data_IF_684146579053
#
_entry.id   IF_684146579053
#
_cell.length_a   1.000
_cell.length_b   1.000
_cell.length_c   1.000
_cell.angle_alpha   90.00
_cell.angle_beta   90.00
_cell.angle_gamma   90.00
#
_symmetry.space_group_name_H-M   'P 1'
#
loop_
_entity.id
_entity.type
_entity.pdbx_description
1 polymer ?
#
# COMPACT_ATOMS: atom_id res chain seq x y z
N UNK A 1 -45.34 28.40 -5.07
CA UNK A 1 -43.87 28.76 -4.66
C UNK A 1 -43.66 28.64 -3.42
N UNK A 2 -42.97 27.60 -2.62
CA UNK A 2 -42.24 27.61 -1.54
C UNK A 2 -41.18 27.16 -1.74
N UNK A 3 -40.43 27.23 -1.75
CA UNK A 3 -38.82 27.08 -1.97
C UNK A 3 -38.57 26.11 -1.19
N UNK A 4 -38.03 24.66 -0.46
CA UNK A 4 -37.25 24.01 0.15
C UNK A 4 -35.88 23.72 -0.61
N UNK A 5 -34.84 24.46 -0.97
CA UNK A 5 -33.60 23.52 -1.21
C UNK A 5 -32.89 23.52 0.20
N UNK A 6 -31.86 22.58 -0.06
CA UNK A 6 -30.94 22.84 0.57
C UNK A 6 -30.85 22.32 2.14
N UNK A 7 -30.42 20.58 2.37
CA UNK A 7 -29.54 20.15 3.21
C UNK A 7 -29.42 18.69 3.08
N UNK A 8 -28.97 18.09 2.44
CA UNK A 8 -28.44 16.91 2.07
C UNK A 8 -26.89 16.68 1.05
N UNK A 9 -26.13 17.61 1.94
CA UNK A 9 -24.67 17.54 1.61
C UNK A 9 -23.18 17.38 2.85
N UNK A 10 -23.67 17.08 3.23
CA UNK A 10 -23.21 15.76 4.26
C UNK A 10 -23.09 14.21 4.75
N UNK A 11 -22.39 13.63 3.95
CA UNK A 11 -21.55 13.00 4.47
C UNK A 11 -20.65 11.85 3.35
N UNK A 12 -19.98 12.44 2.54
CA UNK A 12 -18.96 11.74 2.51
C UNK A 12 -17.66 11.99 3.97
N UNK A 13 -18.19 10.88 4.22
CA UNK A 13 -17.17 10.04 5.68
C UNK A 13 -15.63 10.94 4.73
N UNK A 14 -15.20 11.91 5.69
CA UNK A 14 -13.93 11.97 5.58
C UNK A 14 -12.71 10.79 6.53
N UNK A 15 -12.09 10.25 5.09
CA UNK A 15 -11.47 9.10 6.26
C UNK A 15 -10.66 9.48 7.31
N UNK A 16 -10.74 9.23 8.59
CA UNK A 16 -9.75 10.17 9.66
C UNK A 16 -7.89 9.97 9.38
N UNK A 17 -7.05 10.54 9.06
CA UNK A 17 -6.27 10.81 9.49
C UNK A 17 -5.74 9.61 9.82
N UNK A 18 -5.87 9.13 11.07
CA UNK A 18 -5.60 7.98 11.80
C UNK A 18 -5.89 6.56 10.97
N UNK A 19 -7.07 6.62 10.50
CA UNK A 19 -7.34 5.60 9.75
C UNK A 19 -6.79 5.35 8.24
N UNK A 20 -6.55 6.64 7.74
CA UNK A 20 -5.26 6.33 6.43
C UNK A 20 -4.08 5.38 6.93
N UNK A 21 -3.68 6.28 8.35
CA UNK A 21 -2.27 5.62 9.11
C UNK A 21 -2.47 4.38 9.63
N UNK A 22 -3.35 3.98 9.94
CA UNK A 22 -3.74 2.17 10.34
C UNK A 22 -3.59 1.28 9.24
N UNK A 23 -4.51 2.00 7.80
CA UNK A 23 -3.98 1.32 6.88
C UNK A 23 -3.05 1.20 6.00
N UNK A 24 -2.18 2.15 5.88
CA UNK A 24 -0.53 2.14 5.03
C UNK A 24 0.03 1.08 6.04
N UNK A 25 0.21 1.35 7.43
CA UNK A 25 0.93 0.12 8.44
C UNK A 25 0.66 -1.05 7.99
N UNK A 26 -0.79 -1.25 7.92
CA UNK A 26 -0.70 -2.94 7.75
C UNK A 26 -0.35 -3.15 6.29
N UNK A 27 -0.88 -2.36 5.01
CA UNK A 27 -0.62 -2.68 3.96
C UNK A 27 0.77 -2.86 3.82
N UNK A 28 1.91 -2.16 4.88
CA UNK A 28 3.33 -2.46 4.76
C UNK A 28 3.80 -3.24 6.01
N UNK A 29 2.55 -3.82 6.62
CA UNK A 29 3.01 -5.53 7.23
C UNK A 29 2.67 -6.37 6.90
N UNK A 30 1.75 -6.33 5.57
CA UNK A 30 1.01 -7.06 4.53
C UNK A 30 2.40 -7.50 3.71
N UNK A 31 2.92 -6.51 3.41
CA UNK A 31 4.46 -6.45 2.25
C UNK A 31 5.56 -7.28 3.17
N UNK A 32 5.78 -6.79 4.20
CA UNK A 32 6.58 -7.62 5.22
C UNK A 32 6.60 -9.13 5.52
N UNK A 33 5.41 -9.57 5.43
CA UNK A 33 5.33 -10.80 5.87
C UNK A 33 5.61 -11.44 4.34
N UNK A 34 4.62 -11.46 3.40
CA UNK A 34 4.91 -12.01 2.38
C UNK A 34 6.27 -11.89 1.63
N UNK A 35 7.13 -10.81 1.71
CA UNK A 35 8.61 -10.83 0.92
C UNK A 35 9.66 -11.80 1.77
N UNK A 36 9.35 -11.55 3.04
CA UNK A 36 9.91 -12.43 4.19
C UNK A 36 9.82 -13.90 3.51
N UNK A 37 8.97 -14.69 3.01
CA UNK A 37 8.66 -15.58 2.78
C UNK A 37 9.97 -16.22 1.41
N UNK A 38 9.56 -15.76 0.03
CA UNK A 38 10.39 -15.00 -0.49
C UNK A 38 11.71 -14.77 -0.41
N UNK A 39 12.11 -14.36 0.36
CA UNK A 39 13.45 -13.99 1.03
C UNK A 39 14.21 -15.32 1.41
N UNK A 40 13.28 -15.87 2.14
CA UNK A 40 13.87 -17.18 3.04
C UNK A 40 14.37 -17.87 2.04
N UNK A 41 13.05 -18.52 0.77
CA UNK A 41 13.48 -19.55 -0.34
C UNK A 41 14.46 -19.12 -1.10
N UNK A 42 15.09 -17.68 -1.63
CA UNK A 42 15.79 -17.16 -2.30
C UNK A 42 16.93 -17.59 -1.88
N UNK A 43 17.47 -17.47 -0.11
CA UNK A 43 18.44 -17.72 0.95
C UNK A 43 18.70 -19.31 0.76
N UNK A 44 17.72 -20.27 0.96
CA UNK A 44 17.73 -21.26 0.96
C UNK A 44 16.70 -22.15 -0.17
N UNK A 45 17.07 -22.48 -1.36
CA UNK A 45 16.63 -23.25 -2.11
C UNK A 45 15.88 -24.64 -1.97
N UNK A 46 16.72 -25.32 -0.85
CA UNK A 46 15.95 -26.71 -0.68
C UNK A 46 14.66 -26.40 0.19
N UNK A 47 14.18 -25.03 0.51
CA UNK A 47 13.11 -25.21 0.87
C UNK A 47 11.97 -24.50 -0.14
N UNK A 48 12.11 -24.18 -1.26
CA UNK A 48 11.38 -23.61 -2.74
C UNK A 48 10.75 -24.61 -3.07
N UNK A 49 9.03 -23.85 -2.92
CA UNK A 49 7.95 -24.35 -3.32
C UNK A 49 7.13 -22.83 -4.13
N UNK A 50 7.78 -23.56 -5.36
CA UNK A 50 6.85 -22.98 -6.43
C UNK A 50 5.19 -22.23 -6.37
N UNK A 51 4.79 -23.05 -5.79
CA UNK A 51 3.27 -22.42 -5.54
C UNK A 51 2.72 -21.26 -4.75
N UNK A 52 3.95 -21.74 -3.53
CA UNK A 52 3.83 -21.04 -2.35
C UNK A 52 4.21 -19.75 -2.76
N UNK A 53 5.48 -19.64 -3.25
CA UNK A 53 6.33 -18.31 -4.19
C UNK A 53 5.39 -17.62 -5.18
N UNK A 54 4.30 -18.59 -5.97
CA UNK A 54 3.72 -17.81 -6.65
C UNK A 54 2.63 -16.91 -5.77
N UNK A 55 2.10 -17.44 -4.95
CA UNK A 55 0.84 -16.86 -3.92
C UNK A 55 1.96 -15.51 -3.00
N UNK A 56 2.93 -15.47 -2.83
CA UNK A 56 3.81 -15.10 -1.96
C UNK A 56 3.91 -13.34 -2.69
N UNK A 57 3.97 -13.96 -4.00
CA UNK A 57 4.97 -12.75 -5.43
C UNK A 57 3.44 -12.22 -5.83
N UNK A 58 1.99 -13.02 -5.70
CA UNK A 58 0.93 -12.30 -6.41
C UNK A 58 0.62 -11.37 -4.87
N UNK A 59 0.37 -11.77 -3.84
CA UNK A 59 0.07 -10.81 -2.64
C UNK A 59 0.63 -9.86 -2.88
N UNK A 60 2.33 -9.53 -2.98
CA UNK A 60 2.90 -8.70 -3.15
C UNK A 60 2.26 -7.41 -4.00
N UNK A 61 2.48 -7.89 -5.22
CA UNK A 61 1.72 -7.19 -6.36
C UNK A 61 0.27 -6.66 -5.80
N UNK A 62 -0.26 -7.30 -5.47
CA UNK A 62 -1.64 -6.89 -5.14
C UNK A 62 -1.40 -6.24 -3.66
N UNK A 63 -0.91 -6.02 -3.02
CA UNK A 63 -0.82 -4.95 -1.42
C UNK A 63 0.12 -3.64 -2.10
N UNK A 64 0.51 -4.02 -2.94
CA UNK A 64 1.05 -3.12 -3.43
C UNK A 64 0.55 -2.05 -4.23
N UNK A 65 -0.04 -2.63 -4.90
CA UNK A 65 -1.25 -1.41 -5.62
C UNK A 65 -2.11 -0.42 -4.69
N UNK A 66 -2.05 -1.38 -3.60
CA UNK A 66 -2.63 -0.06 -2.19
C UNK A 66 -1.86 0.98 -1.04
N UNK A 67 -0.90 1.02 -1.47
CA UNK A 67 0.20 1.86 -0.89
C UNK A 67 -0.58 3.03 -0.64
N UNK A 68 -0.84 3.74 -2.10
CA UNK A 68 -0.86 5.20 -2.31
C UNK A 68 -2.24 5.85 -1.33
N UNK A 69 -3.14 4.83 -1.17
CA UNK A 69 -4.48 5.04 -0.41
C UNK A 69 -4.42 5.37 0.70
N UNK A 70 -3.52 4.72 1.33
CA UNK A 70 -3.10 5.23 2.73
C UNK A 70 -2.18 6.56 3.03
N UNK A 71 -1.77 7.42 1.92
CA UNK A 71 -1.24 8.47 2.11
C UNK A 71 -1.95 9.85 1.28
N UNK A 72 -3.53 10.31 2.34
CA UNK A 72 -4.19 10.85 2.06
C UNK A 72 -3.74 12.34 2.64
N UNK A 73 -4.52 13.67 1.67
CA UNK A 73 -3.31 15.04 1.66
C UNK A 73 -3.32 15.62 3.54
N UNK A 74 -4.42 14.90 4.34
CA UNK A 74 -4.38 15.41 5.82
C UNK A 74 -3.74 14.65 7.07
N UNK A 75 -2.75 13.47 6.16
CA UNK A 75 -2.24 12.25 6.79
C UNK A 75 -0.74 12.46 7.12
N UNK A 76 -0.28 13.66 7.05
CA UNK A 76 1.01 14.01 6.93
C UNK A 76 1.74 13.99 8.10
N UNK A 77 1.18 14.68 9.52
CA UNK A 77 1.13 14.63 10.70
C UNK A 77 1.24 13.49 11.73
N UNK A 78 0.29 12.83 11.29
CA UNK A 78 -0.70 11.52 12.17
C UNK A 78 0.45 11.15 13.19
N UNK A 79 0.40 11.34 14.54
CA UNK A 79 1.08 10.54 15.73
C UNK A 79 1.06 9.21 15.92
N UNK A 80 2.73 8.74 15.46
CA UNK A 80 2.96 7.49 15.56
C UNK A 80 2.84 6.69 14.28
N UNK A 81 3.04 7.91 12.97
CA UNK A 81 3.75 7.70 11.43
C UNK A 81 5.27 7.84 11.76
N UNK A 82 5.85 6.87 10.78
CA UNK A 82 6.97 6.46 10.62
C UNK A 82 7.16 7.08 9.15
N UNK A 83 6.17 7.75 8.69
CA UNK A 83 6.32 8.73 7.06
C UNK A 83 6.73 10.13 7.53
N UNK A 84 8.03 10.47 6.33
CA UNK A 84 8.42 11.42 5.88
C UNK A 84 7.35 12.16 5.58
N UNK A 85 7.83 13.88 5.86
CA UNK A 85 6.85 14.50 5.14
C UNK A 85 7.09 14.94 3.72
N UNK A 86 8.43 14.72 3.10
CA UNK A 86 8.60 14.54 1.83
C UNK A 86 7.71 13.91 0.94
N UNK A 87 7.54 12.95 1.59
CA UNK A 87 5.74 12.07 0.85
C UNK A 87 4.67 13.04 0.52
N UNK A 88 4.77 13.83 1.00
CA UNK A 88 3.35 15.20 0.37
C UNK A 88 4.15 16.43 -0.09
N UNK A 89 5.74 16.80 0.34
CA UNK A 89 5.72 17.75 -0.63
C UNK A 89 6.66 17.23 -2.10
N UNK A 90 6.99 16.37 -2.30
CA UNK A 90 7.57 15.51 -3.23
C UNK A 90 6.29 14.24 -4.11
N UNK A 91 5.28 14.17 -4.17
CA UNK A 91 4.17 13.49 -4.30
C UNK A 91 3.97 12.34 -5.48
N UNK A 92 4.96 13.24 -6.79
CA UNK A 92 5.05 12.82 -7.73
C UNK A 92 6.21 11.88 -7.72
N UNK A 93 7.59 11.84 -6.67
CA UNK A 93 8.73 11.02 -6.27
C UNK A 93 8.07 10.12 -5.49
N UNK A 94 7.49 10.40 -4.67
CA UNK A 94 6.55 8.66 -4.25
C UNK A 94 5.54 8.05 -4.73
N UNK A 95 5.11 8.84 -5.83
CA UNK A 95 4.08 7.83 -6.70
C UNK A 95 5.12 7.07 -7.49
N UNK A 96 6.20 7.94 -8.10
CA UNK A 96 7.02 7.29 -8.84
C UNK A 96 7.63 5.91 -8.12
N UNK A 97 8.16 6.26 -6.85
CA UNK A 97 8.64 4.55 -6.06
C UNK A 97 7.73 3.41 -5.97
N UNK A 98 6.30 4.07 -5.83
CA UNK A 98 5.73 3.13 -5.69
C UNK A 98 5.18 2.25 -7.12
N UNK A 99 5.16 2.96 -7.90
CA UNK A 99 5.21 2.37 -9.94
C UNK A 99 6.59 1.44 -9.99
N UNK A 100 7.03 1.99 -9.49
CA UNK A 100 8.50 1.24 -9.35
C UNK A 100 8.75 -0.46 -8.78
N UNK A 101 8.59 -0.08 -7.26
CA UNK A 101 7.86 -1.02 -6.92
C UNK A 101 6.42 -2.35 -7.16
N UNK A 102 6.04 -1.66 -8.09
CA UNK A 102 4.50 -2.45 -8.36
C UNK A 102 5.36 -3.00 -9.74
N UNK A 103 6.48 -2.39 -10.69
CA UNK A 103 6.86 -2.60 -11.78
C UNK A 103 7.26 -4.11 -11.40
N UNK A 104 8.59 -3.86 -10.19
CA UNK A 104 9.56 -5.29 -9.75
C UNK A 104 8.32 -6.24 -8.96
N UNK A 105 7.83 -6.14 -8.21
CA UNK A 105 6.71 -7.10 -7.68
C UNK A 105 5.80 -7.92 -9.27
N UNK A 106 5.04 -7.19 -10.08
CA UNK A 106 4.91 -8.06 -11.72
C UNK A 106 6.35 -8.78 -11.89
N UNK A 107 7.60 -8.15 -11.88
CA UNK A 107 8.74 -9.44 -12.33
C UNK A 107 8.61 -10.14 -11.79
N UNK A 108 8.41 -9.97 -10.30
CA UNK A 108 8.95 -11.22 -9.32
C UNK A 108 7.52 -12.20 -9.77
N UNK A 109 6.74 -12.12 -9.55
CA UNK A 109 5.05 -13.29 -10.70
C UNK A 109 5.39 -13.74 -11.75
N UNK A 110 5.71 -12.73 -12.93
CA UNK A 110 6.58 -13.56 -13.63
C UNK A 110 7.54 -14.82 -13.67
N UNK A 111 8.65 -14.19 -12.75
CA UNK A 111 9.85 -15.28 -12.26
C UNK A 111 9.00 -16.32 -11.60
N UNK A 112 8.32 -16.57 -11.15
CA UNK A 112 7.54 -17.87 -10.12
C UNK A 112 6.59 -18.68 -10.99
N UNK A 113 6.08 -18.09 -12.27
CA UNK A 113 4.77 -18.43 -12.68
C UNK A 113 5.01 -19.79 -13.39
#
# INVERSE_FOLDING_TARGET
>A
MLAFSALAHEAHSEVKPEDAKDYRQGVFQTLKWNIGGLVAMAKNPDIFDKDHANLLAQRLHLSGGMILEGFTDDSDMVQGSDAKLEIWDDRPGFEAAVNNYLEKAGLLVDAVA
#
